data_IF_277507150866
#
_entry.id   IF_277507150866
#
_cell.length_a   1.000
_cell.length_b   1.000
_cell.length_c   1.000
_cell.angle_alpha   90.00
_cell.angle_beta   90.00
_cell.angle_gamma   90.00
#
_symmetry.space_group_name_H-M   'P 1'
#
loop_
_entity.id
_entity.type
_entity.pdbx_description
1 polymer ?
#
# COMPACT_ATOMS: atom_id res chain seq x y z
N UNK A 1 -34.40 4.78 -7.75
CA UNK A 1 -33.11 4.45 -8.41
C UNK A 1 -31.62 5.31 -9.32
N UNK A 2 -31.07 5.94 -8.62
CA UNK A 2 -30.58 6.79 -9.25
C UNK A 2 -29.12 5.68 -10.23
N UNK A 3 -29.00 5.51 -11.58
CA UNK A 3 -28.36 4.96 -12.00
C UNK A 3 -27.39 5.95 -11.80
N UNK A 4 -25.75 5.82 -11.13
CA UNK A 4 -24.98 6.17 -11.75
C UNK A 4 -24.56 6.23 -12.82
N UNK A 5 -24.42 6.94 -14.09
CA UNK A 5 -23.18 6.85 -14.95
C UNK A 5 -22.02 7.08 -14.69
N UNK A 6 -20.67 5.75 -14.34
CA UNK A 6 -19.84 6.04 -14.41
C UNK A 6 -18.87 6.97 -15.37
N UNK A 7 -18.34 8.36 -14.81
CA UNK A 7 -17.98 8.84 -15.63
C UNK A 7 -16.57 8.70 -16.36
N UNK A 8 -16.92 8.31 -17.95
CA UNK A 8 -15.64 8.04 -18.70
C UNK A 8 -15.20 9.07 -19.19
N UNK A 9 -13.75 8.71 -18.39
CA UNK A 9 -12.53 9.77 -19.22
C UNK A 9 -11.56 9.77 -18.04
N UNK A 10 -10.77 8.19 -18.12
CA UNK A 10 -9.50 8.22 -17.16
C UNK A 10 -8.76 9.19 -18.28
N UNK A 11 -8.37 10.11 -18.47
CA UNK A 11 -7.13 10.49 -19.07
C UNK A 11 -5.95 10.11 -18.38
N UNK A 12 -5.19 9.32 -18.43
CA UNK A 12 -4.14 9.01 -17.99
C UNK A 12 -3.38 10.27 -17.98
N UNK A 13 -2.54 10.62 -16.93
CA UNK A 13 -2.18 11.94 -17.34
C UNK A 13 -0.55 12.04 -17.19
N UNK A 14 0.10 11.61 -17.77
CA UNK A 14 1.72 11.06 -18.14
C UNK A 14 2.56 12.55 -17.62
N UNK A 15 2.57 12.81 -16.79
CA UNK A 15 3.66 14.33 -16.57
C UNK A 15 5.07 13.47 -16.68
N UNK A 16 5.77 14.83 -16.85
CA UNK A 16 7.64 14.75 -16.60
C UNK A 16 7.85 14.33 -16.25
N UNK A 17 8.77 13.18 -16.06
CA UNK A 17 9.63 12.71 -14.66
C UNK A 17 11.05 12.55 -15.16
N UNK A 18 11.75 13.29 -14.43
CA UNK A 18 12.90 13.50 -14.56
C UNK A 18 13.81 12.22 -13.75
N UNK A 19 14.79 11.41 -14.98
CA UNK A 19 15.43 10.57 -14.70
C UNK A 19 16.91 10.74 -13.53
N UNK A 20 17.12 11.90 -13.50
CA UNK A 20 18.77 12.27 -12.35
C UNK A 20 17.58 12.05 -11.61
N UNK A 21 18.75 11.61 -10.40
CA UNK A 21 17.95 11.60 -8.88
C UNK A 21 18.20 12.83 -8.14
N UNK A 22 17.53 13.45 -7.78
CA UNK A 22 17.59 14.54 -6.90
C UNK A 22 18.30 13.81 -5.81
N UNK A 23 19.45 14.76 -5.20
CA UNK A 23 20.21 14.01 -4.06
C UNK A 23 19.39 14.75 -3.37
N UNK A 24 19.11 13.92 -2.08
CA UNK A 24 18.23 14.70 -0.40
C UNK A 24 19.62 15.30 0.66
N UNK A 25 20.70 15.88 -0.74
CA UNK A 25 22.04 16.22 0.23
C UNK A 25 22.53 17.27 -0.87
N UNK A 26 24.07 17.61 -0.92
CA UNK A 26 24.51 18.53 -1.67
C UNK A 26 24.28 18.46 -3.07
N UNK A 27 23.94 19.58 -3.95
CA UNK A 27 24.16 19.00 -5.40
C UNK A 27 24.89 19.03 -6.29
N UNK A 28 24.87 18.17 -6.88
CA UNK A 28 26.33 18.35 -8.54
C UNK A 28 25.62 18.63 -9.52
N UNK A 29 27.03 19.97 -10.24
CA UNK A 29 26.64 20.52 -10.67
C UNK A 29 26.40 19.95 -12.72
N UNK A 30 26.36 18.51 -12.65
CA UNK A 30 26.47 18.25 -14.26
C UNK A 30 25.53 17.07 -14.33
N UNK A 31 24.49 17.12 -15.52
CA UNK A 31 23.47 16.80 -15.57
C UNK A 31 22.68 16.43 -17.13
N UNK A 32 22.61 15.72 -17.99
CA UNK A 32 22.20 15.60 -19.22
C UNK A 32 20.73 15.08 -19.16
N UNK A 33 19.89 16.02 -19.67
CA UNK A 33 18.54 15.92 -19.81
C UNK A 33 17.61 15.11 -20.33
N UNK A 34 17.50 13.93 -19.78
CA UNK A 34 16.23 12.83 -21.04
C UNK A 34 15.34 12.93 -19.86
N UNK A 35 13.97 13.75 -20.76
CA UNK A 35 12.64 13.76 -20.30
C UNK A 35 11.30 12.29 -20.49
N UNK A 36 11.82 11.57 -19.29
CA UNK A 36 10.36 10.66 -19.60
C UNK A 36 9.18 11.00 -19.24
N UNK A 37 7.71 10.74 -19.66
CA UNK A 37 6.54 10.42 -18.85
C UNK A 37 6.38 9.20 -17.77
N UNK A 38 5.81 9.91 -16.67
CA UNK A 38 4.77 9.04 -15.82
C UNK A 38 3.83 9.13 -15.27
N UNK A 39 2.96 7.95 -15.74
CA UNK A 39 1.68 8.38 -14.94
C UNK A 39 1.56 7.18 -13.45
N UNK A 40 1.19 8.19 -12.55
CA UNK A 40 0.56 7.32 -11.31
C UNK A 40 -0.40 6.06 -10.91
N UNK A 41 -0.86 5.72 -12.33
CA UNK A 41 -2.04 5.00 -12.30
C UNK A 41 -1.20 3.26 -12.86
N UNK A 42 -0.41 4.13 -14.02
CA UNK A 42 0.65 3.11 -14.58
C UNK A 42 1.41 2.53 -13.42
N UNK A 43 2.08 3.59 -12.84
CA UNK A 43 3.15 3.16 -11.30
C UNK A 43 2.48 2.15 -11.02
N UNK A 44 1.36 2.57 -9.77
CA UNK A 44 0.96 1.76 -8.38
C UNK A 44 -0.19 0.89 -9.06
N UNK A 45 -0.63 0.89 -10.01
CA UNK A 45 -2.16 -0.11 -10.41
C UNK A 45 -1.67 -1.16 -11.66
N UNK A 46 -1.65 -2.29 -11.61
CA UNK A 46 -1.06 -3.32 -11.66
C UNK A 46 -2.30 -4.51 -12.50
N UNK A 47 -3.55 -4.04 -11.89
CA UNK A 47 -4.82 -4.72 -11.87
C UNK A 47 -5.95 -4.10 -11.35
N UNK A 48 -6.53 -3.09 -12.43
CA UNK A 48 -7.10 -2.14 -11.87
C UNK A 48 -8.80 -2.40 -11.73
N UNK A 49 -8.95 -3.53 -12.11
CA UNK A 49 -10.05 -4.25 -11.52
C UNK A 49 -10.38 -5.18 -9.82
N UNK A 50 -9.05 -5.18 -9.53
CA UNK A 50 -8.59 -5.49 -8.20
C UNK A 50 -7.56 -4.42 -7.56
N UNK A 51 -7.67 -3.45 -7.87
CA UNK A 51 -6.77 -2.77 -6.79
C UNK A 51 -8.22 -1.66 -6.17
N UNK A 52 -7.41 -1.35 -5.05
CA UNK A 52 -8.79 -0.12 -4.13
C UNK A 52 -7.38 0.57 -2.94
N UNK A 53 -8.12 1.79 -2.51
CA UNK A 53 -7.24 2.39 -1.59
C UNK A 53 -8.19 2.05 -0.20
N UNK A 54 -6.77 2.12 0.37
CA UNK A 54 -7.62 2.50 1.97
C UNK A 54 -6.61 3.71 2.59
N UNK A 55 -7.46 4.56 3.78
CA UNK A 55 -6.62 5.21 4.58
C UNK A 55 -6.42 4.65 5.94
N UNK A 56 -5.11 4.41 6.09
CA UNK A 56 -4.59 3.74 7.39
C UNK A 56 -5.21 4.66 8.90
N UNK A 57 -5.59 3.90 9.72
CA UNK A 57 -5.69 4.49 11.08
C UNK A 57 -4.81 3.90 12.63
N UNK A 58 -4.55 5.02 13.33
CA UNK A 58 -3.59 4.32 14.59
C UNK A 58 -1.92 4.21 13.97
N UNK A 59 -1.56 3.88 15.18
CA UNK A 59 0.28 3.88 14.81
C UNK A 59 1.29 2.33 14.68
N UNK A 60 0.00 1.76 14.25
CA UNK A 60 0.52 -0.30 15.30
C UNK A 60 1.56 -0.55 13.45
N UNK A 61 1.65 0.27 12.82
CA UNK A 61 2.74 -0.06 11.46
C UNK A 61 3.65 1.22 11.16
N UNK A 62 3.98 2.39 12.36
CA UNK A 62 5.22 3.00 11.98
C UNK A 62 6.22 2.74 11.25
N UNK A 63 7.12 1.18 12.07
CA UNK A 63 8.68 0.86 11.51
C UNK A 63 8.43 0.67 10.50
N UNK A 64 7.44 0.28 9.82
CA UNK A 64 6.87 -0.42 8.32
C UNK A 64 6.66 1.20 7.26
N UNK A 65 6.67 2.17 8.00
CA UNK A 65 6.36 3.64 7.18
C UNK A 65 4.70 4.04 6.96
N UNK A 66 3.83 3.39 7.99
CA UNK A 66 2.65 3.99 7.69
C UNK A 66 2.13 4.27 9.11
N UNK A 67 1.89 5.43 8.68
CA UNK A 67 1.42 6.28 9.99
C UNK A 67 -0.24 6.68 9.74
N UNK A 68 -1.04 7.02 10.67
CA UNK A 68 -2.34 7.77 10.57
C UNK A 68 -2.62 8.83 9.32
N UNK A 69 -3.65 8.30 8.87
CA UNK A 69 -4.15 8.95 7.89
C UNK A 69 -3.41 8.53 6.42
N UNK A 70 -2.41 8.04 5.87
CA UNK A 70 -2.01 7.37 4.78
C UNK A 70 -2.30 6.55 3.67
N UNK A 71 -2.51 7.04 3.07
CA UNK A 71 -3.03 6.11 1.73
C UNK A 71 -2.35 4.81 1.53
N UNK A 72 -2.93 3.69 1.33
CA UNK A 72 -3.15 2.38 1.31
C UNK A 72 -2.76 1.91 -0.39
N UNK A 73 -2.12 1.52 -1.25
CA UNK A 73 -2.58 1.18 -2.76
C UNK A 73 -2.81 -0.51 -1.99
N UNK A 74 -3.56 -1.26 -2.62
CA UNK A 74 -4.00 -2.31 -2.00
C UNK A 74 -4.42 -2.91 -3.67
N UNK A 75 -4.05 -3.91 -3.68
CA UNK A 75 -4.11 -5.38 -4.60
C UNK A 75 -4.94 -6.82 -4.06
N UNK A 76 -5.94 -6.99 -4.60
CA UNK A 76 -6.78 -7.89 -4.16
C UNK A 76 -6.24 -9.04 -4.93
N UNK A 77 -5.69 -8.80 -6.35
CA UNK A 77 -5.40 -10.24 -7.32
C UNK A 77 -4.21 -10.86 -6.56
N UNK A 78 -3.00 -10.19 -5.56
CA UNK A 78 -2.16 -10.29 -4.95
C UNK A 78 -2.15 -11.53 -4.38
N UNK A 79 -1.50 -12.88 -4.19
CA UNK A 79 -1.47 -13.37 -3.23
C UNK A 79 -0.60 -13.55 -1.95
N UNK A 80 -1.14 -13.48 -0.89
CA UNK A 80 -0.78 -12.77 -0.07
C UNK A 80 0.58 -13.74 0.55
N UNK A 81 2.20 -13.01 0.37
CA UNK A 81 3.23 -14.28 0.94
C UNK A 81 3.79 -13.99 2.44
N UNK A 82 4.54 -14.52 3.01
CA UNK A 82 5.21 -14.27 3.71
C UNK A 82 5.78 -12.77 3.53
N UNK A 83 5.60 -11.83 5.13
CA UNK A 83 6.22 -10.72 5.00
C UNK A 83 5.30 -9.66 4.35
N UNK A 84 4.25 -10.17 3.66
CA UNK A 84 3.58 -9.01 2.76
C UNK A 84 2.96 -8.16 3.85
N UNK A 85 2.56 -7.00 3.60
CA UNK A 85 1.39 -6.21 4.53
C UNK A 85 0.40 -6.45 3.45
N UNK A 86 -0.62 -6.41 4.76
CA UNK A 86 -2.18 -7.57 4.34
C UNK A 86 -2.97 -6.59 5.12
N UNK A 87 -4.34 -6.11 4.31
CA UNK A 87 -5.22 -6.09 4.55
C UNK A 87 -6.36 -7.11 5.12
N UNK A 88 -6.25 -7.42 6.11
CA UNK A 88 -7.09 -8.67 6.54
C UNK A 88 -7.88 -8.24 7.76
N UNK A 89 -8.65 -9.32 7.59
CA UNK A 89 -10.07 -9.27 8.77
C UNK A 89 -9.84 -10.83 9.50
N UNK A 90 -9.44 -9.88 10.92
CA UNK A 90 -9.96 -11.11 11.78
C UNK A 90 -11.36 -10.79 12.73
N UNK A 91 -12.29 -12.09 12.30
CA UNK A 91 -13.09 -12.25 13.23
C UNK A 91 -14.41 -11.11 12.59
N UNK A 92 -14.14 -10.84 11.91
CA UNK A 92 -15.14 -9.49 10.73
C UNK A 92 -14.25 -8.26 10.97
N UNK A 93 -13.00 -7.52 11.38
CA UNK A 93 -12.84 -6.31 12.17
C UNK A 93 -11.63 -6.36 11.07
N UNK A 94 -11.24 -5.20 10.46
CA UNK A 94 -9.99 -5.48 9.57
C UNK A 94 -9.20 -4.86 10.00
N UNK A 95 -8.07 -5.22 9.78
CA UNK A 95 -7.07 -4.50 10.36
C UNK A 95 -5.51 -4.89 8.89
N UNK A 96 -4.49 -3.70 9.22
CA UNK A 96 -3.05 -3.92 8.80
C UNK A 96 -2.19 -3.77 9.55
N UNK A 97 -1.95 -5.12 8.94
CA UNK A 97 -0.57 -6.33 9.87
C UNK A 97 0.25 -6.54 8.54
N UNK A 98 1.45 -6.72 8.83
CA UNK A 98 2.50 -7.71 8.35
C UNK A 98 2.19 -9.14 8.67
N UNK A 99 2.18 -9.84 7.74
CA UNK A 99 1.68 -11.64 7.50
C UNK A 99 2.79 -12.34 7.62
N UNK A 100 2.36 -12.76 8.48
CA UNK A 100 3.84 -14.28 9.33
C UNK A 100 3.21 -15.38 8.91
N UNK A 101 3.85 -16.35 8.40
CA UNK A 101 2.81 -17.97 7.60
C UNK A 101 3.73 -18.31 8.50
N UNK A 102 5.35 -18.41 8.99
CA UNK A 102 6.45 -19.47 9.04
C UNK A 102 6.77 -19.03 10.41
N UNK A 103 7.10 -19.74 11.92
CA UNK A 103 6.65 -20.94 12.15
C UNK A 103 5.56 -21.48 11.89
N UNK A 104 4.75 -19.61 12.70
CA UNK A 104 3.37 -20.28 13.31
C UNK A 104 2.49 -18.94 11.95
N UNK A 105 1.23 -19.24 11.85
CA UNK A 105 0.33 -17.92 11.16
C UNK A 105 0.07 -17.00 11.99
N UNK A 106 0.50 -15.29 11.86
CA UNK A 106 0.29 -14.60 12.71
C UNK A 106 0.20 -13.26 12.04
N UNK A 107 -0.43 -12.25 12.81
CA UNK A 107 -0.46 -10.74 12.15
C UNK A 107 0.60 -10.35 13.03
N UNK A 108 1.52 -9.48 12.31
CA UNK A 108 2.32 -8.67 13.06
C UNK A 108 2.15 -7.20 13.13
N UNK A 109 2.19 -6.32 14.40
CA UNK A 109 2.32 -5.27 13.79
C UNK A 109 3.80 -4.44 13.67
N UNK A 110 4.12 -3.70 13.22
CA UNK A 110 5.22 -3.01 12.68
C UNK A 110 5.64 -1.82 14.03
N UNK A 111 5.32 -2.16 15.38
CA UNK A 111 5.32 -1.30 16.39
C UNK A 111 5.56 -1.72 17.75
N UNK A 112 6.39 -1.41 18.39
CA UNK A 112 7.06 -2.49 19.69
C UNK A 112 5.92 -2.52 20.55
N UNK A 113 5.20 -1.56 20.99
CA UNK A 113 3.98 -1.21 21.54
C UNK A 113 2.92 -1.88 21.50
N UNK A 114 2.60 -2.84 20.41
CA UNK A 114 2.04 -3.47 19.94
C UNK A 114 2.17 -5.14 20.28
N UNK A 115 1.20 -5.57 20.67
CA UNK A 115 1.67 -7.49 20.38
C UNK A 115 0.73 -8.11 19.11
N UNK A 116 1.85 -9.11 18.79
CA UNK A 116 1.08 -9.95 18.07
C UNK A 116 -0.08 -10.40 17.73
N UNK A 117 -0.85 -10.29 17.13
CA UNK A 117 -2.25 -11.15 16.35
C UNK A 117 -1.52 -13.05 15.89
N UNK A 118 -2.03 -13.56 17.30
CA UNK A 118 -1.48 -15.02 16.62
C UNK A 118 -3.15 -15.10 16.33
N UNK A 119 -2.65 -16.27 14.90
CA UNK A 119 -4.15 -16.92 14.34
C UNK A 119 -4.06 -18.77 14.41
N UNK A 120 -4.83 -18.87 15.25
CA UNK A 120 -4.96 -20.29 15.19
C UNK A 120 -6.10 -20.80 14.82
N UNK A 121 -6.55 -22.47 15.17
CA UNK A 121 -7.38 -22.94 13.79
C UNK A 121 -9.15 -22.61 14.30
N UNK A 122 -9.07 -21.90 15.26
CA UNK A 122 -10.87 -21.29 15.08
C UNK A 122 -11.09 -19.97 14.50
N UNK A 123 -9.75 -19.29 14.63
CA UNK A 123 -10.12 -17.99 14.41
C UNK A 123 -10.12 -17.74 12.93
N UNK A 124 -11.26 -16.67 12.56
CA UNK A 124 -11.56 -16.49 11.32
C UNK A 124 -10.38 -15.34 10.23
N UNK A 125 -9.67 -16.02 9.88
CA UNK A 125 -8.75 -15.09 9.12
C UNK A 125 -9.11 -15.05 7.51
N UNK A 126 -9.30 -13.50 7.44
CA UNK A 126 -9.76 -13.26 5.74
C UNK A 126 -8.50 -12.56 5.08
N UNK A 127 -7.86 -12.50 4.16
CA UNK A 127 -6.87 -11.63 3.62
C UNK A 127 -8.39 -10.91 2.61
N UNK A 128 -7.73 -9.77 2.19
CA UNK A 128 -8.95 -8.56 1.38
C UNK A 128 -7.88 -8.28 0.14
N UNK A 129 -6.46 -8.29 0.47
CA UNK A 129 -5.48 -7.74 -0.37
C UNK A 129 -3.93 -7.30 0.17
N UNK A 130 -3.32 -7.37 -0.60
CA UNK A 130 -1.28 -6.77 -0.31
C UNK A 130 -1.54 -5.33 -0.66
N UNK A 131 -0.93 -4.94 0.26
CA UNK A 131 -0.29 -3.38 0.21
C UNK A 131 0.98 -3.47 -0.70
N UNK A 132 0.58 -2.35 -1.86
CA UNK A 132 1.56 -2.35 -2.63
C UNK A 132 2.24 -1.35 -2.42
N UNK A 133 1.87 -0.26 -2.06
CA UNK A 133 2.75 1.19 -2.08
C UNK A 133 1.75 1.74 -0.42
N UNK A 134 2.57 2.73 0.03
CA UNK A 134 2.40 3.45 0.81
C UNK A 134 2.21 5.03 -0.02
N UNK A 135 1.39 6.01 0.36
CA UNK A 135 1.39 7.46 -0.37
C UNK A 135 1.16 8.63 1.13
N UNK A 136 1.98 8.84 0.96
CA UNK A 136 2.28 9.76 2.37
C UNK A 136 2.08 11.37 2.01
N UNK A 137 1.76 12.50 2.31
CA UNK A 137 1.46 13.69 2.19
C UNK A 137 2.72 13.89 3.18
N UNK A 138 3.92 15.32 2.29
CA UNK A 138 4.36 16.27 2.95
C UNK A 138 4.42 16.69 3.91
N UNK A 139 2.70 17.51 3.47
CA UNK A 139 2.63 18.80 4.27
C UNK A 139 1.48 18.64 5.35
#
# INVERSE_FOLDING_TARGET
>A
MQFFTPTELRQNVALPMFNDLVPCGFPSPAQDYIERRLDLNELMIHHPSATYFVKSSGDSMIEAGIGEGDLLVVDSSRKAEHGSIVIAAVDGEFTVKRLQLHPFVMLKPENALYKPIMIGCEDNLAIFGVVTYIVKSAS
#
